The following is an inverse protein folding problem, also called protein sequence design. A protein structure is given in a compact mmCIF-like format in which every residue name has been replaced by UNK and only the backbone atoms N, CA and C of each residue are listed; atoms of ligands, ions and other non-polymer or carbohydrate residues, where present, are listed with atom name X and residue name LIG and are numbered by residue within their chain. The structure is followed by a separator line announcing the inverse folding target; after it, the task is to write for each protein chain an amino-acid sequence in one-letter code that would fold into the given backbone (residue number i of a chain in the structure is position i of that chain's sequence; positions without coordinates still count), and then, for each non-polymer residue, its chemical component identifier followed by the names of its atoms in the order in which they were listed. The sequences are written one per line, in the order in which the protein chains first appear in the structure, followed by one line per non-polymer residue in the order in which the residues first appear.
data_IF_039974514574
#
_entry.id   IF_039974514574
#
_cell.length_a   1.000
_cell.length_b   1.000
_cell.length_c   1.000
_cell.angle_alpha   90.00
_cell.angle_beta   90.00
_cell.angle_gamma   90.00
#
_symmetry.space_group_name_H-M   'P 1'
#
loop_
_entity.id
_entity.type
_entity.pdbx_description
1 polymer ?
#
# COMPACT_ATOMS: atom_id res chain seq x y z
N UNK A 1 -25.29 14.85 -4.11
CA UNK A 1 -25.52 15.65 -2.59
C UNK A 1 -24.99 17.15 -2.44
N UNK A 2 -25.41 17.73 -1.79
CA UNK A 2 -25.45 19.55 -1.84
C UNK A 2 -24.01 19.84 -0.93
N UNK A 3 -23.47 20.64 -1.43
CA UNK A 3 -22.91 21.58 0.13
C UNK A 3 -23.20 21.42 1.54
N UNK A 4 -24.65 21.57 1.60
CA UNK A 4 -25.33 22.05 2.50
C UNK A 4 -25.89 20.52 3.80
N UNK A 5 -26.08 19.48 2.78
CA UNK A 5 -26.10 18.24 3.16
C UNK A 5 -24.78 17.86 3.75
N UNK A 6 -23.86 17.85 2.59
CA UNK A 6 -22.28 17.65 3.34
C UNK A 6 -21.95 18.06 4.62
N UNK A 7 -22.10 19.49 4.32
CA UNK A 7 -21.55 20.80 5.89
C UNK A 7 -22.39 19.77 6.99
N UNK A 8 -23.92 19.23 6.84
CA UNK A 8 -24.40 18.94 7.72
C UNK A 8 -24.29 17.70 8.52
N UNK A 9 -23.57 16.99 7.42
CA UNK A 9 -23.38 15.20 7.85
C UNK A 9 -21.80 15.45 8.45
N UNK A 10 -21.32 15.88 8.22
CA UNK A 10 -20.23 16.71 9.14
C UNK A 10 -20.23 17.39 10.24
N UNK A 11 -21.08 17.81 10.31
CA UNK A 11 -21.51 18.75 11.89
C UNK A 11 -20.46 20.54 11.65
N UNK A 12 -20.52 20.37 10.72
CA UNK A 12 -20.38 22.12 10.51
C UNK A 12 -20.63 22.69 9.78
N UNK A 13 -20.45 24.34 9.83
CA UNK A 13 -21.40 25.54 8.79
C UNK A 13 -20.97 25.14 7.12
N UNK A 14 -21.49 25.50 6.32
CA UNK A 14 -21.44 25.44 5.09
C UNK A 14 -20.19 26.23 4.52
N UNK A 15 -19.79 27.51 5.38
CA UNK A 15 -18.71 28.47 5.45
C UNK A 15 -17.96 27.91 5.29
N UNK A 16 -17.46 27.11 6.23
CA UNK A 16 -16.42 26.36 6.65
C UNK A 16 -15.97 25.23 5.78
N UNK A 17 -16.98 24.45 5.43
CA UNK A 17 -16.51 23.57 4.05
C UNK A 17 -16.26 24.33 3.02
N UNK A 18 -16.67 25.30 2.81
CA UNK A 18 -16.49 26.17 1.33
C UNK A 18 -14.90 26.95 1.51
N UNK A 19 -14.27 26.95 3.02
CA UNK A 19 -13.13 27.41 3.51
C UNK A 19 -12.02 26.25 3.18
N UNK A 20 -12.58 24.62 3.02
CA UNK A 20 -11.80 23.86 2.93
C UNK A 20 -11.30 23.32 1.56
N UNK A 21 -12.36 23.62 0.77
CA UNK A 21 -12.80 23.55 -1.29
C UNK A 21 -11.35 24.72 -1.93
N UNK A 22 -11.65 25.91 -0.74
CA UNK A 22 -10.90 26.69 -1.21
C UNK A 22 -9.82 27.09 -0.78
N UNK A 23 -9.38 26.16 -0.10
CA UNK A 23 -7.67 26.45 0.36
C UNK A 23 -7.72 27.17 1.78
N UNK A 24 -9.08 27.89 2.20
CA UNK A 24 -7.98 29.51 2.63
C UNK A 24 -8.52 28.68 4.06
N UNK A 25 -8.73 27.26 4.41
CA UNK A 25 -8.37 26.76 6.20
C UNK A 25 -8.42 24.86 5.47
N UNK A 26 -6.99 24.06 6.07
CA UNK A 26 -7.40 23.19 5.99
C UNK A 26 -8.42 22.15 7.27
N UNK A 27 -8.89 20.90 6.79
CA UNK A 27 -9.10 19.80 7.89
C UNK A 27 -8.40 19.60 8.81
N UNK A 28 -8.85 19.52 10.58
CA UNK A 28 -7.61 18.99 11.34
C UNK A 28 -7.99 17.43 10.60
N UNK A 29 -6.68 16.63 11.13
CA UNK A 29 -7.01 15.02 10.96
C UNK A 29 -8.37 14.12 11.60
N UNK A 30 -9.33 14.58 12.57
CA UNK A 30 -10.12 14.19 12.73
C UNK A 30 -11.64 14.31 11.55
N UNK A 31 -11.26 15.40 11.43
CA UNK A 31 -12.62 16.09 10.05
C UNK A 31 -11.84 15.23 8.72
N UNK A 32 -10.31 15.34 8.09
CA UNK A 32 -10.10 14.75 7.68
C UNK A 32 -10.71 13.44 7.23
N UNK A 33 -10.35 12.52 8.48
CA UNK A 33 -10.72 10.80 8.52
C UNK A 33 -12.58 11.02 8.21
N UNK A 34 -12.89 11.57 8.87
CA UNK A 34 -14.63 11.69 8.29
C UNK A 34 -14.82 11.98 7.00
N UNK A 35 -14.07 12.52 6.50
CA UNK A 35 -14.94 12.92 5.09
C UNK A 35 -13.99 11.62 3.98
N UNK A 36 -13.05 11.30 4.68
CA UNK A 36 -12.35 9.74 3.84
C UNK A 36 -13.40 9.21 4.22
N UNK A 37 -13.97 9.05 5.35
CA UNK A 37 -14.53 7.59 5.91
C UNK A 37 -15.92 7.74 4.72
N UNK A 38 -16.37 8.92 4.82
CA UNK A 38 -17.77 9.51 4.04
C UNK A 38 -17.61 8.97 2.11
N UNK A 39 -16.66 9.00 1.73
CA UNK A 39 -16.62 8.65 0.60
C UNK A 39 -15.77 7.40 0.25
N UNK A 40 -15.62 6.63 1.50
CA UNK A 40 -15.15 5.57 1.48
C UNK A 40 -13.51 5.32 0.62
N UNK A 41 -12.50 6.31 0.88
CA UNK A 41 -11.50 6.65 0.35
C UNK A 41 -10.74 6.29 1.81
N UNK A 42 -8.97 6.42 1.34
CA UNK A 42 -8.18 6.30 2.61
C UNK A 42 -8.03 7.82 2.49
N UNK A 43 -7.53 8.37 3.73
CA UNK A 43 -6.52 9.46 4.25
C UNK A 43 -5.62 10.25 3.50
N UNK A 44 -4.79 8.96 2.74
CA UNK A 44 -3.59 9.17 1.77
C UNK A 44 -3.95 9.40 0.50
N UNK A 45 -5.05 8.91 0.10
CA UNK A 45 -5.84 9.12 -1.14
C UNK A 45 -6.60 10.93 -1.29
N UNK A 46 -7.29 11.13 -0.02
CA UNK A 46 -7.71 12.17 0.31
C UNK A 46 -6.99 13.75 -0.03
N UNK A 47 -5.88 13.47 0.78
CA UNK A 47 -4.96 13.99 0.91
C UNK A 47 -4.28 14.78 -0.54
N UNK A 48 -4.01 13.47 -1.33
CA UNK A 48 -2.95 13.46 -2.35
C UNK A 48 -3.24 13.63 -3.56
N UNK A 49 -4.36 12.94 -3.73
CA UNK A 49 -4.94 12.49 -5.05
C UNK A 49 -4.69 11.08 -5.76
N UNK A 50 -3.70 10.49 -5.07
CA UNK A 50 -3.30 9.24 -5.88
C UNK A 50 -3.77 8.03 -5.01
N UNK A 51 -3.74 7.31 -5.80
CA UNK A 51 -3.76 5.86 -5.19
C UNK A 51 -2.80 5.30 -4.62
N UNK A 52 -2.91 5.05 -3.64
CA UNK A 52 -0.84 4.57 -2.56
C UNK A 52 -1.20 3.22 -2.93
N UNK A 53 -0.56 2.85 -4.37
CA UNK A 53 -0.02 1.75 -4.40
C UNK A 53 0.76 1.20 -3.38
N UNK A 54 0.53 0.69 -2.45
CA UNK A 54 1.17 -0.05 -0.81
C UNK A 54 2.17 -0.88 -2.02
N UNK A 55 3.09 -0.29 -2.16
CA UNK A 55 4.72 -1.48 -1.75
C UNK A 55 4.31 -2.25 -0.52
N UNK A 56 4.21 -3.24 -1.18
CA UNK A 56 4.22 -4.26 0.52
C UNK A 56 5.98 -4.10 1.25
N UNK A 57 5.78 -3.12 2.43
CA UNK A 57 6.73 -2.40 3.21
C UNK A 57 7.10 -4.02 4.02
N UNK A 58 6.69 -5.08 3.77
CA UNK A 58 7.13 -6.47 4.46
C UNK A 58 7.42 -7.87 3.06
N UNK A 59 8.86 -7.33 2.53
CA UNK A 59 9.24 -9.00 1.39
C UNK A 59 9.00 -9.81 3.19
N UNK A 60 8.73 -10.84 3.05
CA UNK A 60 8.22 -12.02 3.63
C UNK A 60 9.47 -12.17 4.18
N UNK A 61 10.22 -12.70 5.10
CA UNK A 61 11.77 -13.17 5.96
C UNK A 61 12.13 -14.11 4.60
N UNK A 62 11.73 -14.93 3.95
CA UNK A 62 11.53 -15.39 2.82
C UNK A 62 11.86 -15.12 1.81
N UNK A 63 11.69 -14.09 1.30
CA UNK A 63 11.38 -13.45 0.17
C UNK A 63 13.14 -12.11 0.19
N UNK A 64 13.02 -11.95 1.41
CA UNK A 64 13.96 -11.49 1.86
C UNK A 64 15.32 -12.23 1.39
N UNK A 65 15.39 -13.31 2.19
CA UNK A 65 16.22 -14.41 2.16
C UNK A 65 16.63 -14.85 0.79
N UNK A 66 15.50 -15.18 -0.47
CA UNK A 66 15.78 -15.74 -1.51
C UNK A 66 16.24 -14.09 -2.72
N UNK A 67 16.08 -13.28 -1.99
CA UNK A 67 16.50 -12.04 -2.90
C UNK A 67 17.79 -12.10 -2.75
N UNK A 68 18.33 -12.03 -1.41
CA UNK A 68 19.96 -11.99 -0.83
C UNK A 68 20.83 -13.16 -1.56
N UNK A 69 20.40 -14.06 -1.34
CA UNK A 69 20.49 -15.75 -2.47
C UNK A 69 20.69 -15.60 -3.59
N UNK A 70 19.96 -15.00 -4.20
CA UNK A 70 20.07 -14.69 -5.63
C UNK A 70 20.69 -13.73 -6.44
N UNK A 71 20.86 -12.30 -5.17
CA UNK A 71 22.29 -11.19 -5.65
C UNK A 71 23.72 -12.21 -5.21
N UNK A 72 23.61 -12.80 -4.16
CA UNK A 72 25.31 -13.32 -3.81
C UNK A 72 25.38 -14.44 -4.50
N UNK A 73 24.82 -15.17 -5.14
CA UNK A 73 25.08 -16.21 -6.02
C UNK A 73 25.27 -15.96 -7.72
N UNK A 74 24.77 -15.13 -7.76
CA UNK A 74 24.11 -14.44 -8.86
C UNK A 74 23.11 -15.33 -10.57
N UNK A 75 22.08 -15.84 -9.15
CA UNK A 75 21.57 -16.78 -9.82
C UNK A 75 20.41 -16.29 -10.60
N UNK A 76 19.98 -16.78 -11.61
CA UNK A 76 19.03 -16.52 -13.08
C UNK A 76 17.84 -17.12 -12.76
N UNK A 77 17.02 -16.80 -12.19
CA UNK A 77 15.33 -17.57 -11.61
C UNK A 77 14.26 -17.17 -12.87
N UNK A 78 15.05 -16.30 -13.46
CA UNK A 78 13.94 -16.32 -14.99
C UNK A 78 14.64 -17.22 -15.67
N UNK A 79 15.37 -17.62 -16.14
CA UNK A 79 15.45 -19.17 -16.73
C UNK A 79 15.03 -20.03 -16.43
N UNK A 80 14.52 -21.15 -16.83
CA UNK A 80 13.39 -22.19 -16.45
C UNK A 80 14.16 -23.23 -16.92
N UNK A 81 15.38 -23.34 -17.36
CA UNK A 81 16.39 -24.10 -17.17
C UNK A 81 17.51 -24.70 -15.59
N UNK A 82 17.61 -23.61 -15.72
CA UNK A 82 18.64 -22.63 -14.24
C UNK A 82 17.55 -23.48 -13.07
N UNK A 83 16.11 -22.89 -13.05
CA UNK A 83 15.42 -23.01 -11.82
C UNK A 83 14.91 -24.70 -11.68
N UNK A 84 14.82 -25.29 -13.09
CA UNK A 84 14.83 -26.75 -12.86
C UNK A 84 16.06 -27.55 -12.28
N UNK A 85 17.24 -27.34 -12.84
CA UNK A 85 18.13 -27.65 -11.86
C UNK A 85 19.10 -27.54 -10.43
N UNK A 86 18.17 -26.09 -10.32
CA UNK A 86 18.26 -25.68 -8.71
C UNK A 86 16.81 -26.51 -7.73
N UNK A 87 16.02 -26.47 -8.26
CA UNK A 87 15.00 -27.71 -7.41
C UNK A 87 15.49 -28.77 -7.42
N UNK A 88 15.93 -29.55 -8.60
CA UNK A 88 16.42 -30.94 -8.23
C UNK A 88 17.95 -31.12 -7.33
N UNK A 89 18.65 -29.44 -7.23
CA UNK A 89 19.99 -30.33 -6.48
C UNK A 89 19.13 -29.62 -4.95
N UNK A 90 18.81 -28.64 -4.33
CA UNK A 90 17.49 -28.32 -3.01
C UNK A 90 16.78 -29.69 -2.73
N UNK A 91 16.32 -30.54 -4.06
CA UNK A 91 15.25 -32.15 -3.36
C UNK A 91 16.48 -32.56 -2.90
N UNK A 92 17.78 -33.32 -3.75
CA UNK A 92 18.85 -34.08 -3.35
C UNK A 92 19.00 -33.47 -1.95
N UNK A 93 19.60 -32.01 -1.77
CA UNK A 93 20.15 -32.04 -0.03
C UNK A 93 19.09 -32.27 0.97
N UNK A 94 17.98 -31.87 0.64
CA UNK A 94 16.85 -32.15 1.88
C UNK A 94 17.00 -33.81 2.05
N UNK A 95 16.88 -34.49 0.92
CA UNK A 95 16.59 -36.18 1.13
C UNK A 95 17.81 -36.71 1.74
N UNK A 96 19.09 -35.93 1.29
CA UNK A 96 20.37 -36.66 2.36
C UNK A 96 20.06 -36.41 3.67
N UNK A 97 19.46 -35.07 4.06
CA UNK A 97 19.06 -34.59 5.95
C UNK A 97 18.02 -35.04 6.34
N UNK A 98 17.76 -36.11 6.03
CA UNK A 98 16.12 -36.84 6.35
C UNK A 98 16.51 -38.21 6.74
#
# INVERSE_FOLDING_TARGET
MSQEEFAKHLNIGKSTLGMYETNKREPGHEMTAQIAAFFEVSVDWLTTGKEFKHKPMSATQEEIVIKDLVARYNINLSNPRTREKLEKIIQLVFDDLQ
#
